data_IF_052560676659
#
_entry.id   IF_052560676659
#
_cell.length_a   1.000
_cell.length_b   1.000
_cell.length_c   1.000
_cell.angle_alpha   90.00
_cell.angle_beta   90.00
_cell.angle_gamma   90.00
#
_symmetry.space_group_name_H-M   'P 1'
#
loop_
_entity.id
_entity.type
_entity.pdbx_description
1 polymer ?
#
# COMPACT_ATOMS: atom_id res chain seq x y z
N UNK A 1 -1.27 9.68 -16.80
CA UNK A 1 -0.56 9.54 -15.78
C UNK A 1 0.24 8.03 -15.52
N UNK A 2 1.40 7.93 -14.91
CA UNK A 2 1.90 6.40 -15.18
C UNK A 2 1.68 5.68 -13.32
N UNK A 3 1.10 4.27 -13.26
CA UNK A 3 1.07 3.55 -12.51
C UNK A 3 1.81 4.30 -11.13
N UNK A 4 3.33 3.83 -11.27
CA UNK A 4 4.28 4.18 -10.15
C UNK A 4 3.76 5.48 -10.44
N UNK A 5 3.69 6.87 -10.65
CA UNK A 5 3.54 8.18 -10.30
C UNK A 5 2.34 7.95 -9.47
N UNK A 6 1.82 7.31 -9.53
CA UNK A 6 0.20 7.33 -8.74
C UNK A 6 0.33 6.85 -7.36
N UNK A 7 1.24 5.47 -7.35
CA UNK A 7 1.57 5.21 -6.09
C UNK A 7 2.83 6.06 -5.59
N UNK A 8 3.79 6.76 -6.44
CA UNK A 8 4.23 7.59 -5.55
C UNK A 8 3.25 9.08 -4.75
N UNK A 9 2.92 9.18 -5.45
CA UNK A 9 2.04 10.72 -5.19
C UNK A 9 1.01 10.37 -3.87
N UNK A 10 0.28 8.91 -4.00
CA UNK A 10 0.14 8.27 -2.68
C UNK A 10 0.66 8.43 -1.29
N UNK A 11 1.77 7.69 -1.45
CA UNK A 11 2.57 7.91 -0.35
C UNK A 11 3.32 9.26 0.33
N UNK A 12 3.50 10.39 -1.03
CA UNK A 12 3.88 11.20 -0.15
C UNK A 12 3.08 12.37 1.09
N UNK A 13 2.18 12.47 1.03
CA UNK A 13 1.05 12.93 1.92
C UNK A 13 1.36 11.71 3.67
N UNK A 14 1.06 10.64 3.12
CA UNK A 14 1.34 10.10 4.49
C UNK A 14 3.11 10.33 5.08
N UNK A 15 4.05 10.58 4.42
CA UNK A 15 5.13 10.88 4.29
C UNK A 15 5.18 12.02 4.91
N UNK A 16 4.85 13.12 4.80
CA UNK A 16 4.61 14.28 5.44
C UNK A 16 3.71 14.33 6.76
N UNK A 17 2.76 13.55 7.03
CA UNK A 17 1.77 13.74 8.29
C UNK A 17 2.96 13.24 8.96
N UNK A 18 3.55 12.35 9.02
CA UNK A 18 4.51 11.58 10.05
C UNK A 18 5.33 12.81 10.57
N UNK A 19 6.23 13.28 9.21
CA UNK A 19 7.23 14.91 9.86
C UNK A 19 6.48 15.89 10.40
N UNK A 20 5.11 16.24 10.15
CA UNK A 20 4.21 17.19 11.06
C UNK A 20 4.08 16.52 12.25
N UNK A 21 4.66 15.63 12.68
CA UNK A 21 4.19 14.64 14.44
C UNK A 21 5.65 14.53 14.70
N UNK A 22 6.07 15.07 15.27
CA UNK A 22 7.93 14.84 15.79
C UNK A 22 7.91 13.62 16.60
N UNK A 23 8.64 12.77 16.58
CA UNK A 23 9.06 11.75 17.31
C UNK A 23 9.61 11.06 16.72
N UNK A 24 10.40 9.91 17.28
CA UNK A 24 11.36 8.83 17.17
C UNK A 24 10.84 8.17 16.06
N UNK A 25 10.00 7.20 15.84
CA UNK A 25 8.76 6.51 15.16
C UNK A 25 8.50 7.08 13.98
N UNK A 26 7.89 8.37 14.32
CA UNK A 26 6.71 9.24 12.80
C UNK A 26 8.43 9.42 12.07
N UNK A 27 9.43 10.00 12.42
CA UNK A 27 11.15 10.30 11.75
C UNK A 27 11.10 8.97 11.00
N UNK A 28 11.13 7.72 11.77
CA UNK A 28 11.40 6.32 10.82
C UNK A 28 10.50 5.95 9.93
N UNK A 29 9.29 5.98 10.00
CA UNK A 29 7.87 6.05 9.36
C UNK A 29 7.84 6.92 8.37
N UNK A 30 8.46 8.02 8.34
CA UNK A 30 8.33 9.12 7.48
C UNK A 30 9.64 8.62 6.27
N UNK A 31 10.86 8.35 7.10
CA UNK A 31 12.15 7.58 6.17
C UNK A 31 11.61 6.22 5.59
N UNK A 32 10.69 5.64 5.67
CA UNK A 32 10.36 4.07 4.79
C UNK A 32 9.29 4.60 3.97
N UNK A 33 8.23 5.55 3.90
CA UNK A 33 7.30 6.22 3.26
C UNK A 33 8.09 7.11 2.18
N UNK A 34 8.88 7.38 2.75
CA UNK A 34 9.56 8.38 1.36
C UNK A 34 10.90 7.37 0.30
N UNK A 35 11.41 6.11 1.17
CA UNK A 35 12.15 5.24 0.74
C UNK A 35 11.34 4.38 -0.34
N UNK A 36 10.20 4.30 -0.18
CA UNK A 36 8.89 3.31 -0.90
C UNK A 36 8.55 4.40 -2.10
N UNK A 37 8.23 5.92 -1.94
CA UNK A 37 8.18 6.36 -3.18
C UNK A 37 9.05 7.28 -4.19
N UNK A 38 10.10 6.83 -3.72
CA UNK A 38 11.43 6.61 -4.47
C UNK A 38 11.63 5.28 -5.40
N UNK A 39 11.13 4.44 -4.26
CA UNK A 39 11.67 2.90 -5.17
C UNK A 39 10.92 2.68 -6.29
N UNK A 40 9.15 3.17 -5.65
CA UNK A 40 8.25 2.83 -6.55
C UNK A 40 8.09 3.94 -8.18
N UNK A 41 8.78 4.63 -8.19
CA UNK A 41 9.57 5.87 -9.49
C UNK A 41 10.07 5.50 -10.05
N UNK A 42 11.44 4.37 -9.63
CA UNK A 42 11.68 3.65 -10.46
C UNK A 42 11.47 2.58 -11.01
N UNK A 43 10.58 1.90 -10.64
CA UNK A 43 9.49 0.88 -11.67
C UNK A 43 9.23 0.87 -12.97
N UNK A 44 8.83 0.28 -13.25
CA UNK A 44 8.28 -0.30 -14.60
C UNK A 44 6.69 -0.30 -14.88
N UNK A 45 5.82 0.03 -15.15
CA UNK A 45 4.52 -0.34 -15.02
C UNK A 45 4.30 -1.91 -15.68
N UNK A 46 5.52 -2.68 -16.33
CA UNK A 46 5.15 -3.95 -16.53
C UNK A 46 5.65 -4.75 -15.28
N UNK A 47 6.15 -4.18 -14.08
CA UNK A 47 6.78 -4.89 -12.95
C UNK A 47 5.54 -5.78 -12.45
N UNK A 48 5.95 -6.83 -12.20
CA UNK A 48 5.05 -7.68 -11.64
C UNK A 48 4.00 -7.04 -10.42
N UNK A 49 4.73 -6.53 -9.35
CA UNK A 49 3.77 -5.80 -8.56
C UNK A 49 2.47 -5.20 -8.72
N UNK A 50 3.07 -3.81 -9.69
CA UNK A 50 2.58 -2.80 -10.55
C UNK A 50 1.36 -3.83 -11.10
N UNK A 51 1.51 -4.48 -11.66
CA UNK A 51 0.44 -5.42 -12.54
C UNK A 51 -0.32 -5.63 -11.66
N UNK A 52 0.21 -6.29 -10.67
CA UNK A 52 -0.85 -7.51 -9.84
C UNK A 52 -1.69 -6.49 -9.00
N UNK A 53 -1.37 -4.89 -8.65
CA UNK A 53 -2.16 -4.35 -8.47
C UNK A 53 -3.39 -4.06 -9.54
N UNK A 54 -2.98 -3.56 -10.21
CA UNK A 54 -3.68 -3.05 -11.39
C UNK A 54 -4.80 -3.99 -11.95
N UNK A 55 -4.36 -5.51 -12.28
CA UNK A 55 -5.34 -6.54 -12.30
C UNK A 55 -6.65 -6.76 -10.80
N UNK A 56 -5.98 -6.15 -9.59
CA UNK A 56 -6.79 -5.84 -8.16
C UNK A 56 -7.77 -4.79 -8.11
N UNK A 57 -7.47 -3.79 -9.25
CA UNK A 57 -8.11 -2.56 -9.64
C UNK A 57 -7.77 -1.28 -8.55
N UNK A 58 -6.84 -1.43 -7.93
CA UNK A 58 -6.15 -0.40 -7.36
C UNK A 58 -6.05 0.95 -8.02
N UNK A 59 -6.17 0.98 -9.76
CA UNK A 59 -5.72 2.21 -10.55
C UNK A 59 -7.21 2.49 -11.16
N UNK A 60 -7.65 3.49 -10.58
CA UNK A 60 -9.04 3.80 -11.33
C UNK A 60 -9.41 5.92 -10.95
N UNK A 61 -9.78 5.92 -12.57
CA UNK A 61 -10.00 7.45 -12.09
C UNK A 61 -8.96 8.34 -12.30
N UNK A 62 -7.64 7.75 -12.39
CA UNK A 62 -6.07 8.52 -11.90
C UNK A 62 -5.61 8.26 -11.14
N UNK A 63 -6.78 8.07 -10.12
CA UNK A 63 -5.76 7.61 -8.77
C UNK A 63 -5.47 5.86 -8.18
N UNK A 64 -4.60 6.11 -7.13
CA UNK A 64 -4.17 4.80 -6.81
C UNK A 64 -5.30 5.01 -5.14
N UNK A 65 -5.68 3.96 -5.39
CA UNK A 65 -6.79 2.88 -4.24
C UNK A 65 -6.69 1.41 -3.62
N UNK A 66 -5.30 1.60 -2.47
CA UNK A 66 -4.95 0.14 -1.99
C UNK A 66 -6.31 -0.74 -1.40
N UNK A 67 -7.43 0.37 -1.70
CA UNK A 67 -8.19 -0.35 -0.40
C UNK A 67 -8.33 -0.02 1.13
N UNK A 68 -9.13 -0.01 1.91
CA UNK A 68 -8.77 -0.15 3.54
C UNK A 68 -7.70 -0.94 4.27
N UNK A 69 -7.38 -2.00 4.05
CA UNK A 69 -6.67 -3.16 4.56
C UNK A 69 -5.16 -2.51 3.80
N UNK A 70 -5.12 -1.99 2.37
CA UNK A 70 -3.77 -1.47 1.74
C UNK A 70 -3.71 0.13 2.71
N UNK A 71 -4.32 0.44 2.92
CA UNK A 71 -4.13 2.28 4.03
C UNK A 71 -4.19 1.82 5.13
N UNK A 72 -4.28 0.59 5.84
CA UNK A 72 -3.66 0.07 7.10
C UNK A 72 -2.37 -0.04 7.34
N UNK A 73 -1.63 -0.95 6.22
CA UNK A 73 -0.23 -1.00 5.90
C UNK A 73 0.23 0.02 5.63
N UNK A 74 0.38 0.70 5.04
CA UNK A 74 0.58 1.80 4.62
C UNK A 74 0.99 3.27 5.93
N UNK A 75 -0.39 2.99 6.45
CA UNK A 75 -0.60 3.84 7.92
C UNK A 75 0.54 2.73 9.04
N UNK A 76 0.54 1.63 9.34
CA UNK A 76 1.64 1.38 9.90
C UNK A 76 2.94 0.98 9.45
N UNK A 77 3.44 1.02 8.39
CA UNK A 77 4.87 0.88 7.57
C UNK A 77 6.37 1.56 8.59
N UNK A 78 6.85 1.00 8.95
CA UNK A 78 7.92 1.11 9.86
C UNK A 78 7.31 1.77 11.35
N UNK A 79 5.99 1.76 11.44
CA UNK A 79 5.90 2.44 12.77
C UNK A 79 6.46 2.14 14.08
N UNK A 80 6.13 0.48 13.96
CA UNK A 80 6.29 -0.35 15.51
C UNK A 80 7.15 -1.04 15.06
N UNK A 81 7.70 -2.00 13.95
CA UNK A 81 8.87 -2.30 13.92
C UNK A 81 9.56 -1.82 12.23
N UNK A 82 11.07 -2.17 11.97
CA UNK A 82 11.53 -1.51 11.40
C UNK A 82 11.99 -2.30 9.83
N UNK A 83 11.31 -4.21 9.98
CA UNK A 83 12.03 -5.17 8.99
C UNK A 83 11.31 -4.58 7.80
N UNK A 84 11.73 -5.24 7.07
CA UNK A 84 11.07 -5.20 5.24
C UNK A 84 11.40 -3.95 4.28
N UNK A 85 11.84 -3.60 2.99
CA UNK A 85 12.21 -2.62 2.49
C UNK A 85 11.10 -2.43 1.50
N UNK A 86 11.11 -1.15 1.07
CA UNK A 86 10.22 -0.47 -0.27
C UNK A 86 9.47 -1.39 -1.20
N UNK A 87 10.28 -2.95 -1.30
CA UNK A 87 9.62 -3.86 -2.17
C UNK A 87 8.48 -4.85 -1.83
N UNK A 88 9.26 -4.97 -0.08
CA UNK A 88 8.31 -5.18 1.02
C UNK A 88 6.69 -4.85 1.24
N UNK A 89 6.86 -3.71 1.38
CA UNK A 89 5.59 -2.85 1.36
C UNK A 89 5.08 -3.03 0.13
N UNK A 90 5.55 -2.83 -1.11
CA UNK A 90 4.78 -3.19 -2.68
C UNK A 90 3.84 -4.53 -2.49
N UNK A 91 4.47 -5.42 -2.16
CA UNK A 91 4.37 -6.96 -1.91
C UNK A 91 3.11 -6.80 -1.34
N UNK A 92 2.85 -6.57 -0.17
CA UNK A 92 2.06 -6.53 0.68
C UNK A 92 0.89 -5.83 0.36
N UNK A 93 1.14 -4.61 -0.16
CA UNK A 93 0.14 -4.21 -0.80
C UNK A 93 -0.85 -4.88 -1.68
N UNK A 94 -0.03 -5.24 -3.04
CA UNK A 94 -0.74 -6.37 -4.09
C UNK A 94 -1.27 -7.34 -3.63
N UNK A 95 -1.16 -7.94 -2.33
CA UNK A 95 -1.67 -9.17 -1.44
C UNK A 95 -2.23 -9.02 -0.84
N UNK A 96 -2.44 -7.20 -0.30
CA UNK A 96 -3.90 -7.19 0.18
C UNK A 96 -5.27 -6.78 -0.60
N UNK A 97 -4.55 -6.00 -1.97
CA UNK A 97 -5.46 -5.87 -3.01
C UNK A 97 -6.30 -6.67 -3.79
N UNK A 98 -5.17 -8.28 -3.65
CA UNK A 98 -5.79 -9.42 -4.73
C UNK A 98 -6.70 -10.28 -3.49
N UNK A 99 -6.66 -10.33 -2.01
CA UNK A 99 -7.33 -10.44 -1.06
C UNK A 99 -8.95 -9.82 -0.77
N UNK A 100 -9.02 -8.52 -1.49
CA UNK A 100 -10.23 -7.74 -1.88
C UNK A 100 -10.90 -7.88 -2.92
N UNK A 101 -9.75 -8.39 -3.96
CA UNK A 101 -10.66 -9.08 -4.90
C UNK A 101 -11.35 -10.39 -5.05
N UNK A 102 -11.45 -11.49 -3.65
CA UNK A 102 -11.79 -12.71 -3.61
C UNK A 102 -12.96 -12.45 -2.98
N UNK A 103 -14.04 -13.34 -3.62
CA UNK A 103 -15.63 -13.12 -3.12
C UNK A 103 -14.96 -13.88 -1.41
N UNK A 104 -15.76 -12.96 -0.39
CA UNK A 104 -15.67 -13.43 0.88
C UNK A 104 -16.58 -14.74 0.57
N UNK A 105 -16.20 -15.54 1.19
CA UNK A 105 -17.24 -16.77 1.21
C UNK A 105 -18.23 -16.51 1.97
N UNK A 106 -19.50 -16.48 1.39
CA UNK A 106 -20.21 -16.06 2.18
C UNK A 106 -20.41 -16.89 4.07
N UNK A 107 -20.54 -16.56 4.33
CA UNK A 107 -21.45 -17.04 6.22
C UNK A 107 -21.73 -18.08 5.90
N UNK A 108 -22.14 -18.97 5.81
CA UNK A 108 -22.71 -20.41 5.70
C UNK A 108 -23.80 -20.19 6.85
N UNK A 109 -24.97 -19.85 6.57
CA UNK A 109 -25.93 -19.11 7.60
C UNK A 109 -25.90 -21.06 8.37
N UNK A 110 -25.26 -20.64 9.58
CA UNK A 110 -25.95 -22.02 10.08
C UNK A 110 -27.47 -21.67 10.60
N UNK A 111 -28.10 -22.38 10.35
CA UNK A 111 -29.50 -22.53 10.29
C UNK A 111 -29.71 -23.26 11.55
N UNK A 112 -29.87 -23.02 12.70
CA UNK A 112 -30.34 -24.24 13.89
C UNK A 112 -31.35 -25.26 13.54
N UNK A 113 -31.60 -26.12 13.72
CA UNK A 113 -32.59 -27.08 13.62
C UNK A 113 -33.86 -27.16 14.86
#
# INVERSE_FOLDING_TARGET
MLRTCMIADYLRPYAQWRIDRPGPRNARAAIGLIDAAAYVAHLDDSSRVIVRMAIAGCFALGRFNPGVEGEEIIRGWHHDDTTGGPADLLEALAASAERGLQPRPAEAESTPA
#
